data_IF_206870576078
#
_entry.id   IF_206870576078
#
_cell.length_a   1.000
_cell.length_b   1.000
_cell.length_c   1.000
_cell.angle_alpha   90.00
_cell.angle_beta   90.00
_cell.angle_gamma   90.00
#
_symmetry.space_group_name_H-M   'P 1'
#
loop_
_entity.id
_entity.type
_entity.pdbx_description
1 polymer ?
#
# COMPACT_ATOMS: atom_id res chain seq x y z
N UNK A 1 -84.09 -54.09 -44.08
CA UNK A 1 -83.63 -53.53 -42.45
C UNK A 1 -82.86 -52.65 -42.79
N UNK A 2 -82.97 -51.45 -42.19
CA UNK A 2 -81.82 -50.73 -42.28
C UNK A 2 -81.30 -50.41 -40.43
N UNK A 3 -79.65 -50.48 -40.76
CA UNK A 3 -78.62 -50.47 -39.34
C UNK A 3 -78.21 -49.05 -39.80
N UNK A 4 -77.97 -48.47 -38.97
CA UNK A 4 -77.62 -47.03 -38.53
C UNK A 4 -75.72 -47.22 -37.90
N UNK A 5 -75.38 -46.42 -38.52
CA UNK A 5 -74.01 -45.90 -38.48
C UNK A 5 -74.15 -45.39 -37.27
N UNK A 6 -73.31 -45.27 -35.85
CA UNK A 6 -73.13 -44.29 -34.82
C UNK A 6 -71.58 -43.85 -35.10
N UNK A 7 -71.68 -42.18 -35.05
CA UNK A 7 -70.95 -41.60 -35.31
C UNK A 7 -69.70 -40.63 -34.07
N UNK A 8 -68.92 -41.57 -33.53
CA UNK A 8 -68.81 -41.05 -31.95
C UNK A 8 -67.48 -39.33 -32.50
N UNK A 9 -68.64 -38.73 -31.00
CA UNK A 9 -68.31 -37.75 -31.26
C UNK A 9 -67.40 -37.29 -30.24
N UNK A 10 -65.98 -36.85 -30.65
CA UNK A 10 -64.61 -36.56 -30.03
C UNK A 10 -65.23 -34.94 -29.36
N UNK A 11 -65.13 -35.18 -28.10
CA UNK A 11 -65.77 -33.91 -27.20
C UNK A 11 -64.27 -33.18 -26.90
N UNK A 12 -64.24 -32.14 -27.47
CA UNK A 12 -63.21 -30.58 -27.91
C UNK A 12 -63.70 -30.10 -25.77
N UNK A 13 -62.76 -30.64 -25.16
CA UNK A 13 -62.36 -29.81 -23.69
C UNK A 13 -62.22 -27.92 -24.34
N UNK A 14 -62.80 -26.87 -23.95
CA UNK A 14 -62.56 -25.95 -24.13
C UNK A 14 -61.77 -25.26 -22.71
N UNK A 15 -60.09 -25.54 -23.14
CA UNK A 15 -59.78 -25.30 -22.21
C UNK A 15 -59.23 -23.41 -22.08
N UNK A 16 -60.95 -23.31 -21.19
CA UNK A 16 -61.11 -21.72 -21.37
C UNK A 16 -60.21 -20.76 -20.46
N UNK A 17 -59.19 -20.33 -20.37
CA UNK A 17 -59.14 -19.11 -20.03
C UNK A 17 -57.82 -19.62 -18.75
N UNK A 18 -57.75 -20.09 -18.29
CA UNK A 18 -57.42 -20.10 -16.80
C UNK A 18 -55.42 -20.56 -17.37
N UNK A 19 -55.60 -21.60 -18.16
CA UNK A 19 -54.28 -21.93 -18.99
C UNK A 19 -53.59 -20.61 -19.05
N UNK A 20 -54.10 -19.29 -19.62
CA UNK A 20 -53.21 -18.34 -19.92
C UNK A 20 -53.09 -17.49 -19.03
N UNK A 21 -54.05 -17.22 -18.14
CA UNK A 21 -53.63 -16.68 -17.04
C UNK A 21 -52.54 -17.12 -15.82
N UNK A 22 -52.43 -18.49 -15.76
CA UNK A 22 -51.27 -18.87 -15.53
C UNK A 22 -50.11 -19.05 -15.94
N UNK A 23 -50.13 -19.40 -17.57
CA UNK A 23 -48.39 -19.06 -18.14
C UNK A 23 -48.48 -17.54 -17.78
N UNK A 24 -49.10 -16.62 -17.92
CA UNK A 24 -48.85 -15.13 -17.77
C UNK A 24 -48.39 -14.97 -16.07
N UNK A 25 -49.03 -15.48 -15.32
CA UNK A 25 -47.97 -15.58 -14.04
C UNK A 25 -46.96 -15.80 -13.76
N UNK A 26 -46.39 -17.29 -14.70
CA UNK A 26 -45.27 -17.91 -14.42
C UNK A 26 -44.64 -17.02 -15.36
N UNK A 27 -44.73 -16.28 -16.31
CA UNK A 27 -43.80 -15.04 -16.86
C UNK A 27 -43.78 -14.21 -16.12
N UNK A 28 -44.48 -13.41 -15.80
CA UNK A 28 -44.31 -12.45 -14.91
C UNK A 28 -43.69 -12.56 -13.53
N UNK A 29 -43.51 -13.75 -13.56
CA UNK A 29 -42.66 -14.64 -12.23
C UNK A 29 -41.41 -15.03 -12.18
N UNK A 30 -41.05 -15.49 -13.89
CA UNK A 30 -39.67 -15.36 -14.55
C UNK A 30 -39.12 -14.24 -14.83
N UNK A 31 -39.64 -13.18 -15.53
CA UNK A 31 -39.44 -11.65 -15.27
C UNK A 31 -39.00 -11.15 -14.13
N UNK A 32 -39.88 -11.00 -13.29
CA UNK A 32 -39.55 -10.07 -12.17
C UNK A 32 -38.03 -11.06 -11.44
N UNK A 33 -38.00 -12.73 -11.52
CA UNK A 33 -36.71 -12.86 -10.81
C UNK A 33 -35.87 -12.10 -11.71
N UNK A 34 -35.70 -12.26 -13.07
CA UNK A 34 -34.41 -11.82 -13.96
C UNK A 34 -34.09 -10.39 -13.19
N UNK A 35 -35.23 -9.47 -13.60
CA UNK A 35 -35.00 -8.33 -13.10
C UNK A 35 -34.26 -8.02 -11.88
N UNK A 36 -35.18 -8.35 -10.81
CA UNK A 36 -34.06 -7.98 -9.04
C UNK A 36 -33.11 -8.80 -9.14
N UNK A 37 -32.78 -10.02 -9.97
CA UNK A 37 -31.55 -10.57 -9.59
C UNK A 37 -30.40 -9.50 -10.63
N UNK A 38 -30.79 -9.00 -11.36
CA UNK A 38 -29.88 -8.05 -12.35
C UNK A 38 -29.12 -6.79 -12.01
N UNK A 39 -30.58 -6.32 -11.11
CA UNK A 39 -30.51 -5.16 -10.51
C UNK A 39 -29.65 -5.23 -9.00
N UNK A 40 -30.11 -6.21 -8.35
CA UNK A 40 -29.24 -6.21 -6.80
C UNK A 40 -27.76 -6.78 -7.31
N UNK A 41 -27.42 -7.22 -8.45
CA UNK A 41 -25.95 -7.56 -8.36
C UNK A 41 -24.67 -6.68 -8.77
N UNK A 42 -25.32 -5.91 -9.60
CA UNK A 42 -24.73 -4.17 -10.10
C UNK A 42 -24.71 -2.94 -9.02
N UNK A 43 -25.83 -3.14 -8.13
CA UNK A 43 -25.65 -2.46 -6.97
C UNK A 43 -24.78 -2.67 -5.70
N UNK A 44 -24.52 -3.84 -5.12
CA UNK A 44 -23.81 -5.04 -4.20
C UNK A 44 -22.19 -4.89 -5.31
N UNK A 45 -21.91 -4.97 -6.17
CA UNK A 45 -20.79 -4.59 -6.62
C UNK A 45 -20.02 -3.09 -6.54
N UNK A 46 -21.13 -2.10 -6.68
CA UNK A 46 -20.65 -0.86 -6.26
C UNK A 46 -20.18 -0.82 -4.88
N UNK A 47 -21.22 -0.84 -4.15
CA UNK A 47 -21.34 -1.21 -2.65
C UNK A 47 -19.79 -1.57 -2.37
N UNK A 48 -19.41 -2.82 -2.80
CA UNK A 48 -18.15 -3.65 -2.61
C UNK A 48 -16.59 -2.74 -2.91
N UNK A 49 -17.03 -2.15 -3.96
CA UNK A 49 -15.77 -1.12 -4.62
C UNK A 49 -15.78 0.03 -3.79
N UNK A 50 -17.33 0.33 -3.81
CA UNK A 50 -16.30 1.65 -2.33
C UNK A 50 -16.09 1.16 -1.14
N UNK A 51 -16.39 0.42 -0.64
CA UNK A 51 -15.49 -0.31 0.76
C UNK A 51 -14.24 -0.60 0.31
N UNK A 52 -13.80 -1.36 -0.81
CA UNK A 52 -12.58 -1.33 -0.79
C UNK A 52 -11.86 -0.12 -1.65
N UNK A 53 -12.21 0.87 -1.56
CA UNK A 53 -11.35 2.16 -1.94
C UNK A 53 -11.80 2.85 -0.82
N UNK A 54 -12.77 2.82 -0.04
CA UNK A 54 -12.75 3.42 1.51
C UNK A 54 -11.74 2.65 2.22
N UNK A 55 -11.75 1.55 2.35
CA UNK A 55 -10.11 0.78 3.30
C UNK A 55 -9.06 0.91 2.20
N UNK A 56 -8.90 1.13 1.85
CA UNK A 56 -7.26 1.75 0.82
C UNK A 56 -6.95 3.18 1.11
N UNK A 57 -7.79 3.87 1.00
CA UNK A 57 -8.11 4.83 1.53
C UNK A 57 -7.56 5.36 2.95
N UNK A 58 -8.17 4.78 3.70
CA UNK A 58 -8.08 4.69 5.20
C UNK A 58 -6.00 3.86 5.92
N UNK A 59 -6.08 3.29 5.06
CA UNK A 59 -4.78 2.47 5.01
C UNK A 59 -3.60 3.52 4.47
N UNK A 60 -3.59 4.23 3.29
CA UNK A 60 -3.10 5.11 2.78
C UNK A 60 -2.89 6.44 3.96
N UNK A 61 -3.67 6.68 4.49
CA UNK A 61 -3.95 7.92 5.25
C UNK A 61 -3.03 7.24 6.69
N UNK A 62 -3.21 5.94 7.07
CA UNK A 62 -2.92 5.70 8.40
C UNK A 62 -1.19 5.49 8.04
N UNK A 63 -0.85 4.86 6.85
CA UNK A 63 0.50 4.83 6.69
C UNK A 63 1.15 6.46 6.32
N UNK A 64 0.94 7.22 5.60
CA UNK A 64 1.10 8.78 5.62
C UNK A 64 1.95 9.43 7.31
N UNK A 65 0.23 8.97 8.18
CA UNK A 65 0.22 9.36 9.59
C UNK A 65 0.80 8.67 10.29
N UNK A 66 1.63 7.50 10.05
CA UNK A 66 2.71 6.86 10.64
C UNK A 66 4.16 7.21 10.05
N UNK A 67 4.58 7.55 9.09
CA UNK A 67 5.41 8.24 8.40
C UNK A 67 5.72 9.64 8.70
N UNK A 68 4.69 10.24 9.06
CA UNK A 68 4.73 11.85 9.56
C UNK A 68 5.18 11.38 11.64
N UNK A 69 4.88 10.61 12.28
CA UNK A 69 5.68 10.20 13.29
C UNK A 69 6.85 9.46 13.24
N UNK A 70 7.20 8.82 12.41
CA UNK A 70 8.71 8.52 12.72
C UNK A 70 9.50 8.57 11.38
N UNK A 71 9.79 10.43 10.98
CA UNK A 71 10.65 11.07 10.32
C UNK A 71 10.69 10.31 8.73
N UNK A 72 9.46 9.35 8.32
CA UNK A 72 9.57 9.19 6.78
C UNK A 72 9.59 7.51 6.80
N UNK A 73 10.13 6.82 8.21
CA UNK A 73 9.67 5.46 8.11
C UNK A 73 8.13 5.08 7.87
N UNK A 74 8.41 3.75 7.42
CA UNK A 74 7.01 2.80 6.72
C UNK A 74 7.26 1.80 7.98
N UNK A 75 5.89 1.18 8.64
CA UNK A 75 5.95 0.08 9.44
C UNK A 75 6.57 -1.25 8.77
N UNK A 76 7.08 -2.13 8.97
CA UNK A 76 8.01 -3.40 8.81
C UNK A 76 6.27 -4.13 8.03
N UNK A 77 5.86 -4.98 7.39
CA UNK A 77 4.93 -5.56 6.91
C UNK A 77 4.38 -7.31 8.18
N UNK A 78 3.28 -7.54 8.18
CA UNK A 78 2.47 -8.60 9.39
C UNK A 78 2.73 -9.64 8.32
N UNK A 79 3.65 -10.61 8.62
CA UNK A 79 3.50 -11.91 8.37
C UNK A 79 2.80 -12.96 8.72
N UNK A 80 2.14 -13.13 9.79
CA UNK A 80 1.29 -13.59 10.17
C UNK A 80 -0.50 -13.00 10.42
N UNK A 81 -0.56 -11.67 10.49
CA UNK A 81 -2.10 -11.13 10.28
C UNK A 81 -2.49 -11.11 11.80
N UNK A 82 -1.41 -10.61 12.68
CA UNK A 82 -1.60 -10.16 14.18
C UNK A 82 -2.19 -8.86 14.39
N UNK A 83 -1.59 -7.91 13.36
CA UNK A 83 -1.72 -6.48 13.23
C UNK A 83 -0.36 -5.83 13.84
N UNK A 84 0.37 -6.60 14.47
CA UNK A 84 1.60 -6.10 14.48
C UNK A 84 2.68 -6.25 13.17
N UNK A 85 3.57 -4.91 13.71
CA UNK A 85 4.93 -5.10 12.19
C UNK A 85 6.33 -5.77 12.92
N UNK A 86 6.27 -6.95 11.77
CA UNK A 86 7.49 -7.31 12.12
C UNK A 86 9.34 -7.02 12.32
N UNK A 87 10.20 -8.05 11.64
CA UNK A 87 11.26 -7.60 12.71
C UNK A 87 11.83 -7.31 10.39
N UNK A 88 10.84 -6.53 9.81
CA UNK A 88 11.45 -6.06 9.03
C UNK A 88 12.13 -6.83 7.87
N UNK A 89 12.17 -8.34 7.82
CA UNK A 89 12.61 -9.38 7.23
C UNK A 89 11.96 -9.73 5.53
N UNK A 90 10.92 -9.03 5.81
CA UNK A 90 10.10 -9.80 4.63
C UNK A 90 9.11 -7.99 3.38
N UNK A 91 9.85 -8.83 2.58
CA UNK A 91 9.27 -7.25 1.50
C UNK A 91 7.74 -6.65 1.48
N UNK A 92 7.06 -8.12 1.55
CA UNK A 92 5.08 -8.01 2.07
C UNK A 92 4.77 -8.44 3.11
N UNK A 93 3.64 -8.73 3.10
CA UNK A 93 2.46 -8.88 4.13
C UNK A 93 1.29 -8.43 4.22
N UNK A 94 0.34 -9.23 5.34
CA UNK A 94 -0.40 -7.65 5.83
C UNK A 94 -0.54 -6.70 6.24
N UNK A 95 -1.23 -5.38 6.34
CA UNK A 95 -1.09 -4.62 6.31
C UNK A 95 -1.16 -4.38 8.14
N UNK A 96 0.22 -3.62 8.80
CA UNK A 96 -0.07 -4.28 9.84
C UNK A 96 -0.72 -2.89 11.06
N UNK A 97 -2.26 -3.16 10.94
CA UNK A 97 -3.12 -2.29 11.58
C UNK A 97 -2.84 -1.57 12.99
N UNK A 98 -2.52 -2.75 13.45
CA UNK A 98 -1.97 -2.30 15.32
C UNK A 98 -1.21 -1.24 15.10
N UNK A 99 0.26 -1.32 14.65
CA UNK A 99 0.95 -0.53 14.83
C UNK A 99 1.10 0.67 13.72
N UNK A 100 -0.20 0.72 12.75
CA UNK A 100 -0.81 1.80 12.39
C UNK A 100 -1.75 2.44 13.14
N UNK A 101 -2.20 2.02 14.48
CA UNK A 101 -3.34 2.54 15.48
C UNK A 101 -4.58 2.58 15.13
N UNK A 102 -5.00 1.69 13.91
CA UNK A 102 -6.07 1.57 13.52
C UNK A 102 -6.62 0.29 13.37
N UNK A 103 -8.49 0.31 13.04
CA UNK A 103 -9.18 -0.93 13.45
C UNK A 103 -8.48 -2.25 11.87
N UNK A 104 -8.53 -3.43 12.08
CA UNK A 104 -8.61 -4.45 10.92
C UNK A 104 -9.29 -3.35 9.49
N UNK A 105 -8.36 -3.39 8.53
CA UNK A 105 -9.23 -3.16 7.58
C UNK A 105 -9.60 -4.09 6.29
N UNK A 106 -10.78 -4.53 5.96
CA UNK A 106 -11.09 -5.36 5.51
C UNK A 106 -11.80 -4.59 3.78
N UNK A 107 -11.16 -5.17 2.43
CA UNK A 107 -12.22 -4.78 1.37
C UNK A 107 -13.35 -5.24 1.39
N UNK A 108 -13.98 -4.75 0.15
CA UNK A 108 -15.09 -5.01 -0.09
C UNK A 108 -15.53 -6.79 -0.25
N UNK A 109 -14.73 -7.54 -1.10
CA UNK A 109 -14.90 -9.17 -0.76
C UNK A 109 -14.72 -9.36 0.56
N UNK A 110 -14.06 -8.94 1.61
CA UNK A 110 -13.76 -9.23 3.21
C UNK A 110 -12.12 -10.02 3.72
N UNK A 111 -11.50 -9.76 2.73
CA UNK A 111 -10.10 -9.45 2.87
C UNK A 111 -9.61 -8.55 3.56
N UNK A 112 -8.48 -8.91 4.49
CA UNK A 112 -7.40 -8.40 5.08
C UNK A 112 -6.69 -7.58 3.67
N UNK A 113 -6.42 -6.34 3.66
CA UNK A 113 -5.19 -5.84 2.71
C UNK A 113 -3.80 -6.00 3.13
N UNK A 114 -3.56 -6.50 1.96
CA UNK A 114 -1.53 -6.58 1.83
C UNK A 114 -1.29 -4.75 1.47
N UNK A 115 -0.22 -5.49 2.31
CA UNK A 115 1.51 -4.40 2.14
C UNK A 115 2.38 -4.81 1.97
N UNK A 116 3.28 -3.87 0.44
CA UNK A 116 4.42 -3.89 0.58
C UNK A 116 5.61 -2.62 0.87
N UNK A 117 6.54 -2.67 1.18
CA UNK A 117 6.86 -1.19 1.70
C UNK A 117 8.79 -1.35 1.06
N UNK A 118 8.83 -0.41 0.39
CA UNK A 118 10.46 -0.50 -0.06
C UNK A 118 11.61 -0.19 0.65
N UNK A 119 12.57 -0.74 0.49
CA UNK A 119 13.61 -1.43 1.20
C UNK A 119 13.75 0.16 1.94
N UNK A 120 14.22 1.29 1.24
CA UNK A 120 14.92 2.27 1.50
C UNK A 120 13.80 3.22 2.74
N UNK A 121 12.34 2.87 3.41
CA UNK A 121 11.64 3.12 4.16
C UNK A 121 10.80 2.21 4.95
N UNK A 122 11.37 0.76 5.08
CA UNK A 122 11.33 -0.21 6.07
C UNK A 122 11.69 -0.03 7.51
N UNK A 123 11.05 0.05 7.80
CA UNK A 123 10.78 0.30 9.59
C UNK A 123 11.98 1.54 10.23
N UNK A 124 12.76 1.95 8.77
CA UNK A 124 14.02 3.40 9.70
C UNK A 124 13.23 3.69 8.60
N UNK A 125 14.10 5.31 8.79
CA UNK A 125 13.92 6.85 8.10
C UNK A 125 14.88 6.63 7.49
N UNK A 126 14.85 6.94 5.87
CA UNK A 126 15.88 6.65 5.11
C UNK A 126 16.52 8.25 5.23
N UNK A 127 17.93 8.27 5.41
CA UNK A 127 18.91 9.06 5.26
C UNK A 127 19.19 10.49 4.30
N UNK A 128 18.35 10.02 3.19
CA UNK A 128 17.97 11.26 2.20
C UNK A 128 16.91 10.57 1.67
N UNK A 129 15.53 11.87 1.46
CA UNK A 129 14.93 11.15 0.13
C UNK A 129 15.46 11.25 -1.36
N UNK A 130 14.89 9.65 -1.57
CA UNK A 130 15.01 8.70 -2.27
C UNK A 130 13.88 8.28 -2.85
N UNK A 131 13.41 8.22 -4.09
CA UNK A 131 12.42 7.23 -5.07
C UNK A 131 12.37 5.67 -4.48
N UNK A 132 11.30 5.82 -4.24
CA UNK A 132 10.77 3.84 -3.80
C UNK A 132 11.42 3.26 -4.84
N UNK A 133 11.58 1.78 -4.53
CA UNK A 133 12.03 0.54 -5.57
C UNK A 133 11.36 -0.26 -6.05
N UNK A 134 9.44 0.21 -6.24
CA UNK A 134 8.25 0.24 -6.60
C UNK A 134 8.15 1.38 -8.07
N UNK A 135 7.48 -0.11 -9.00
CA UNK A 135 6.73 0.81 -10.14
C UNK A 135 5.46 0.40 -10.24
N UNK A 136 4.02 1.14 -10.93
CA UNK A 136 3.04 0.95 -10.99
C UNK A 136 2.58 0.90 -12.19
N UNK A 137 2.41 -0.20 -13.38
CA UNK A 137 1.93 -0.58 -14.60
C UNK A 137 0.65 -0.47 -15.00
N UNK A 138 0.01 -0.32 -15.70
CA UNK A 138 -1.15 -0.63 -16.58
C UNK A 138 -1.58 -2.12 -17.65
N UNK A 139 -2.61 -2.48 -18.16
CA UNK A 139 -2.32 -3.92 -18.45
C UNK A 139 -1.68 -3.93 -19.78
N UNK A 140 -1.15 -2.61 -20.37
CA UNK A 140 -0.21 -2.31 -21.79
C UNK A 140 1.22 -2.44 -21.41
N UNK A 141 1.86 -2.76 -19.59
CA UNK A 141 2.71 -2.46 -19.50
C UNK A 141 3.60 -0.96 -19.68
N UNK A 142 2.47 0.29 -19.63
CA UNK A 142 2.97 1.28 -19.69
C UNK A 142 2.96 1.68 -18.02
N UNK A 143 4.59 2.39 -17.93
CA UNK A 143 4.34 2.92 -16.44
C UNK A 143 3.41 4.08 -16.10
N UNK A 144 2.74 3.63 -15.08
CA UNK A 144 1.48 4.82 -14.78
C UNK A 144 2.53 5.52 -13.52
N UNK A 145 3.22 5.06 -12.48
CA UNK A 145 3.75 5.71 -11.84
C UNK A 145 5.34 4.83 -11.74
N UNK A 146 5.98 5.66 -10.47
CA UNK A 146 7.61 5.15 -10.32
C UNK A 146 8.22 5.69 -9.35
N UNK A 147 9.45 5.29 -8.41
CA UNK A 147 9.65 5.51 -7.45
C UNK A 147 8.27 5.43 -6.09
N UNK A 148 7.25 4.70 -5.96
CA UNK A 148 6.37 4.08 -4.86
C UNK A 148 7.01 3.57 -4.15
N UNK A 149 7.42 3.62 -2.70
CA UNK A 149 7.87 3.77 -1.61
C UNK A 149 6.74 2.45 -1.07
N UNK A 150 5.29 2.45 -1.10
CA UNK A 150 4.56 1.54 -0.38
C UNK A 150 3.84 1.41 -1.48
N UNK A 151 3.03 0.05 -1.33
CA UNK A 151 1.78 -0.20 -1.94
C UNK A 151 0.68 -1.43 -1.16
N UNK A 152 -0.31 -0.68 -0.82
CA UNK A 152 -1.37 -1.40 -0.57
C UNK A 152 -2.18 -2.16 -1.29
N UNK A 153 -2.55 -3.32 -1.30
CA UNK A 153 -3.38 -4.35 -2.25
C UNK A 153 -4.48 -4.56 -1.38
N UNK A 154 -6.01 -4.23 -2.34
CA UNK A 154 -6.81 -5.05 -2.05
C UNK A 154 -7.11 -6.55 -2.84
N UNK A 155 -6.94 -7.92 -2.41
CA UNK A 155 -7.19 -8.87 -3.15
C UNK A 155 -8.72 -9.02 -3.85
N UNK A 156 -9.80 -8.52 -3.21
CA UNK A 156 -11.07 -8.76 -3.47
C UNK A 156 -11.64 -10.04 -3.29
N UNK A 157 -12.38 -10.41 -3.76
CA UNK A 157 -13.13 -11.83 -3.90
C UNK A 157 -12.08 -12.87 -4.30
N UNK A 158 -12.07 -13.96 -3.84
CA UNK A 158 -11.65 -14.68 -4.23
C UNK A 158 -11.69 -15.80 -5.72
N UNK A 159 -10.56 -15.70 -6.75
CA UNK A 159 -10.53 -15.44 -8.03
C UNK A 159 -10.44 -17.39 -8.03
N UNK A 160 -10.87 -17.56 -9.26
CA UNK A 160 -10.56 -19.53 -9.47
C UNK A 160 -9.27 -19.96 -9.31
N UNK A 161 -8.75 -20.42 -8.12
CA UNK A 161 -7.77 -21.44 -7.59
C UNK A 161 -6.75 -20.57 -7.08
N UNK A 162 -7.58 -19.53 -6.19
CA UNK A 162 -6.76 -18.97 -4.90
C UNK A 162 -7.51 -19.46 -3.93
N UNK A 163 -5.94 -20.04 -3.08
CA UNK A 163 -6.35 -21.03 -1.53
C UNK A 163 -6.49 -20.14 -0.78
N UNK A 164 -7.63 -19.34 -0.40
CA UNK A 164 -7.62 -18.56 1.24
C UNK A 164 -8.03 -19.24 2.38
N UNK A 165 -7.70 -20.32 2.37
CA UNK A 165 -7.97 -21.48 3.22
C UNK A 165 -6.81 -21.43 4.17
N UNK A 166 -7.06 -21.57 6.02
CA UNK A 166 -6.02 -21.22 7.01
C UNK A 166 -4.98 -21.96 6.56
N UNK A 167 -5.08 -23.71 6.16
CA UNK A 167 -3.92 -24.10 5.76
C UNK A 167 -3.43 -24.67 7.42
N UNK A 168 -2.33 -24.23 7.61
CA UNK A 168 -1.92 -25.01 9.46
C UNK A 168 -1.97 -23.01 10.45
N UNK A 169 -1.48 -23.97 11.40
CA UNK A 169 -1.44 -22.68 12.72
C UNK A 169 -2.90 -22.29 12.96
N UNK A 170 -3.27 -21.25 14.39
CA UNK A 170 -4.11 -20.82 14.49
C UNK A 170 -4.66 -19.66 14.21
N UNK A 171 -5.61 -19.35 13.92
CA UNK A 171 -6.02 -17.92 13.20
C UNK A 171 -5.74 -16.63 14.00
N UNK A 172 -5.34 -16.00 13.22
CA UNK A 172 -5.11 -14.29 13.80
C UNK A 172 -6.40 -13.48 13.22
N UNK A 173 -6.46 -12.20 12.96
CA UNK A 173 -7.66 -11.23 13.00
C UNK A 173 -7.90 -11.57 10.80
N UNK A 174 -6.02 -11.54 10.38
CA UNK A 174 -5.86 -11.34 9.23
C UNK A 174 -5.78 -12.77 8.50
N UNK A 175 -4.48 -13.36 9.02
CA UNK A 175 -3.89 -14.50 9.06
C UNK A 175 -4.23 -16.10 9.52
N UNK A 176 -2.16 -16.63 9.95
CA UNK A 176 -2.56 -17.57 10.55
C UNK A 176 -1.20 -17.25 11.68
N UNK A 177 -0.87 -17.85 12.96
CA UNK A 177 -0.21 -17.64 13.79
C UNK A 177 1.50 -18.93 13.20
N UNK A 178 1.18 -19.65 12.11
CA UNK A 178 2.36 -20.19 11.31
C UNK A 178 2.28 -19.48 9.79
N UNK A 179 3.45 -18.76 9.97
CA UNK A 179 3.81 -18.41 8.37
C UNK A 179 4.08 -18.63 7.51
N UNK A 180 4.00 -20.01 7.26
CA UNK A 180 4.05 -20.78 6.09
C UNK A 180 2.76 -21.43 5.71
N UNK A 181 1.69 -20.92 6.64
CA UNK A 181 0.23 -21.10 6.15
C UNK A 181 -0.24 -20.46 4.84
N UNK A 182 -1.06 -21.43 4.18
CA UNK A 182 -1.71 -20.59 2.82
C UNK A 182 -2.08 -19.55 2.87
N UNK A 183 -2.46 -19.01 4.59
CA UNK A 183 -3.72 -17.86 4.73
C UNK A 183 -2.59 -17.27 4.52
N UNK A 184 -1.63 -16.86 4.80
CA UNK A 184 -0.63 -15.33 4.85
C UNK A 184 0.23 -16.15 3.65
N UNK A 185 0.44 -16.66 2.36
CA UNK A 185 1.25 -16.65 1.39
C UNK A 185 0.18 -15.33 0.09
N UNK A 186 0.80 -14.79 -0.31
CA UNK A 186 0.54 -13.54 -1.18
C UNK A 186 0.11 -14.51 -2.38
N UNK A 187 0.81 -15.09 -3.10
CA UNK A 187 0.19 -15.74 -4.02
C UNK A 187 -1.44 -16.59 -3.92
N UNK A 188 -1.83 -16.89 -2.89
CA UNK A 188 -3.34 -16.99 -3.00
C UNK A 188 -3.99 -16.17 -2.93
N UNK A 189 -3.60 -14.65 -2.91
CA UNK A 189 -4.54 -13.82 -2.95
C UNK A 189 -4.77 -13.20 -4.58
N UNK A 190 -3.35 -12.28 -4.25
CA UNK A 190 -3.25 -11.35 -5.54
C UNK A 190 -2.57 -12.21 -6.67
N UNK A 191 -3.19 -11.17 -8.27
CA UNK A 191 -3.10 -11.98 -9.04
C UNK A 191 -2.09 -11.60 -10.42
N UNK A 192 -2.04 -12.03 -11.62
CA UNK A 192 -1.32 -11.78 -12.60
C UNK A 192 -1.70 -11.58 -13.67
N UNK A 193 -1.73 -10.55 -14.59
CA UNK A 193 -2.18 -10.33 -15.68
C UNK A 193 -0.83 -9.42 -16.70
N UNK A 194 -0.62 -9.73 -18.02
CA UNK A 194 -0.22 -9.16 -18.81
C UNK A 194 1.69 -9.22 -18.81
N UNK A 195 1.74 -10.46 -17.92
CA UNK A 195 3.45 -10.77 -17.95
C UNK A 195 3.39 -10.07 -15.94
N UNK A 196 2.61 -9.34 -15.76
CA UNK A 196 3.41 -8.71 -14.25
C UNK A 196 2.80 -9.67 -12.99
N UNK A 197 3.08 -10.02 -11.97
CA UNK A 197 2.43 -10.84 -10.58
C UNK A 197 2.31 -9.93 -9.65
N UNK A 198 1.30 -9.34 -9.46
CA UNK A 198 0.94 -9.05 -7.95
C UNK A 198 1.59 -9.16 -6.64
N UNK A 199 1.64 -11.09 -6.51
CA UNK A 199 2.20 -11.91 -5.26
C UNK A 199 3.78 -12.06 -5.63
N UNK A 200 4.38 -11.70 -7.13
CA UNK A 200 5.74 -11.62 -7.29
C UNK A 200 6.77 -11.26 -5.56
N UNK A 201 7.52 -13.06 -5.26
CA UNK A 201 8.74 -12.59 -4.28
C UNK A 201 9.43 -11.70 -4.49
N UNK A 202 9.76 -10.36 -3.88
CA UNK A 202 10.26 -9.27 -4.20
C UNK A 202 9.78 -8.93 -5.39
N UNK A 203 8.45 -8.16 -5.35
CA UNK A 203 8.28 -7.19 -6.52
C UNK A 203 8.54 -5.71 -6.84
N UNK A 204 9.34 -5.53 -7.89
CA UNK A 204 9.30 -4.17 -8.40
C UNK A 204 8.68 -3.53 -8.75
N UNK A 205 8.01 -4.23 -9.41
CA UNK A 205 6.48 -3.74 -10.67
C UNK A 205 5.06 -4.50 -9.87
N UNK A 206 3.98 -3.97 -9.88
CA UNK A 206 2.68 -4.03 -9.43
C UNK A 206 1.97 -3.40 -11.32
N UNK A 207 0.82 -4.43 -11.28
CA UNK A 207 -0.13 -4.05 -11.48
C UNK A 207 -1.53 -3.86 -11.58
N UNK A 208 -2.31 -2.43 -12.03
CA UNK A 208 -3.44 -2.02 -11.60
C UNK A 208 -4.47 -2.42 -13.42
N UNK A 209 -5.04 -3.07 -13.01
CA UNK A 209 -6.12 -3.28 -14.55
C UNK A 209 -7.52 -2.99 -14.08
N UNK A 210 -8.34 -3.60 -15.25
CA UNK A 210 -9.92 -3.52 -14.81
C UNK A 210 -9.95 -4.80 -14.16
N UNK A 211 -11.01 -5.02 -13.79
CA UNK A 211 -11.56 -6.01 -12.86
C UNK A 211 -12.09 -7.01 -14.52
N UNK A 212 -11.62 -8.45 -14.01
CA UNK A 212 -12.18 -9.27 -15.02
C UNK A 212 -12.04 -10.99 -14.31
N UNK A 213 -12.14 -11.79 -15.17
CA UNK A 213 -12.05 -13.20 -14.69
C UNK A 213 -10.78 -14.31 -13.90
N UNK A 214 -9.79 -13.24 -14.27
CA UNK A 214 -8.21 -13.72 -13.80
C UNK A 214 -7.87 -12.86 -13.42
N UNK A 215 -8.09 -11.68 -13.02
CA UNK A 215 -7.28 -10.19 -12.45
C UNK A 215 -8.67 -9.49 -11.73
N UNK A 216 -8.37 -9.25 -10.17
CA UNK A 216 -9.58 -8.62 -9.25
C UNK A 216 -8.52 -7.47 -8.63
N UNK A 217 -7.48 -7.79 -8.74
CA UNK A 217 -6.96 -6.70 -7.40
C UNK A 217 -6.74 -5.22 -7.71
N UNK A 218 -6.54 -4.28 -6.52
CA UNK A 218 -6.76 -3.08 -6.51
C UNK A 218 -5.83 -2.70 -5.45
N UNK A 219 -5.16 -1.55 -6.01
CA UNK A 219 -4.38 -1.51 -5.11
C UNK A 219 -4.15 0.84 -5.32
N UNK A 220 -3.46 0.83 -4.36
CA UNK A 220 -3.08 2.32 -3.47
C UNK A 220 -1.61 2.41 -3.50
N UNK A 221 -1.28 3.59 -3.29
CA UNK A 221 0.28 3.72 -3.15
C UNK A 221 0.85 4.88 -2.77
N UNK A 222 1.69 4.57 -2.49
CA UNK A 222 1.99 6.02 -1.75
C UNK A 222 3.47 6.36 -2.30
N UNK A 223 3.84 7.78 -2.81
CA UNK A 223 5.12 8.18 -3.23
C UNK A 223 5.82 9.25 -2.08
N UNK A 224 7.47 9.37 -2.40
CA UNK A 224 7.69 10.49 -1.38
C UNK A 224 7.09 11.02 -1.62
N UNK A 225 6.14 12.12 -2.28
CA UNK A 225 5.74 13.01 -2.13
C UNK A 225 4.42 12.77 -1.01
N UNK A 226 4.00 11.85 -0.86
CA UNK A 226 3.07 11.46 0.07
C UNK A 226 3.45 11.74 1.63
N UNK A 227 5.04 11.59 1.57
CA UNK A 227 5.44 11.22 2.80
C UNK A 227 5.94 12.61 2.85
N UNK A 228 6.39 13.02 2.18
CA UNK A 228 7.45 14.93 2.49
C UNK A 228 5.97 15.87 2.51
N UNK A 229 4.78 15.76 1.65
CA UNK A 229 3.76 16.37 1.82
C UNK A 229 3.32 16.49 3.66
N UNK A 230 3.67 15.67 3.89
CA UNK A 230 3.34 15.66 5.23
C UNK A 230 4.89 16.04 6.09
N UNK A 231 6.21 15.95 5.65
CA UNK A 231 6.99 16.56 6.27
C UNK A 231 7.35 17.82 6.33
N UNK A 232 7.34 18.68 7.48
CA UNK A 232 7.07 19.84 6.94
C UNK A 232 9.07 20.56 6.71
N UNK A 233 9.04 20.55 4.74
CA UNK A 233 10.34 20.82 4.76
C UNK A 233 10.34 22.50 4.81
N UNK A 234 11.38 23.21 5.52
CA UNK A 234 11.32 24.55 5.63
C UNK A 234 12.02 25.17 4.63
N UNK A 235 11.44 26.03 3.80
CA UNK A 235 11.15 26.99 2.26
C UNK A 235 13.18 27.44 2.92
N UNK A 236 14.10 28.08 2.32
CA UNK A 236 15.36 28.24 2.34
C UNK A 236 15.02 30.01 3.22
N UNK A 237 15.59 30.26 4.28
CA UNK A 237 15.10 30.97 5.03
C UNK A 237 14.65 30.50 6.53
N UNK A 238 14.23 29.59 6.54
CA UNK A 238 13.45 28.76 7.87
C UNK A 238 13.76 27.09 8.44
N UNK A 239 13.97 27.51 9.52
CA UNK A 239 14.61 26.59 10.18
C UNK A 239 12.76 25.42 11.33
N UNK A 240 13.15 24.17 11.03
CA UNK A 240 11.85 23.59 11.53
C UNK A 240 12.53 23.42 13.19
N UNK A 241 11.77 24.43 13.94
CA UNK A 241 11.25 24.53 15.28
C UNK A 241 10.21 23.80 15.62
N UNK A 242 10.10 22.38 16.13
CA UNK A 242 8.53 21.89 16.80
C UNK A 242 7.79 21.74 15.82
N UNK A 243 7.79 21.22 14.53
CA UNK A 243 6.98 21.11 13.73
C UNK A 243 6.65 22.30 13.18
N UNK A 244 6.94 23.53 13.31
CA UNK A 244 6.39 24.84 12.16
C UNK A 244 8.33 25.49 11.58
N UNK A 245 7.71 25.96 10.42
CA UNK A 245 8.84 26.85 10.19
C UNK A 245 8.62 27.84 10.51
N UNK A 246 10.16 28.00 11.85
CA UNK A 246 10.36 29.78 12.03
C UNK A 246 11.21 30.37 10.87
N UNK A 247 11.13 31.62 10.79
CA UNK A 247 12.46 32.15 9.81
C UNK A 247 13.56 32.13 10.64
N UNK A 248 14.37 31.97 9.86
CA UNK A 248 16.04 32.07 10.43
C UNK A 248 16.46 33.94 11.00
N UNK A 249 15.79 34.13 12.18
CA UNK A 249 16.28 35.49 12.59
C UNK A 249 17.62 35.47 12.82
N UNK A 250 18.49 34.90 13.01
CA UNK A 250 19.86 35.04 13.38
C UNK A 250 20.81 33.58 12.96
N UNK A 251 22.19 33.66 12.49
CA UNK A 251 23.08 32.68 12.52
C UNK A 251 23.90 32.72 13.31
N UNK A 252 24.48 30.91 13.77
CA UNK A 252 25.52 30.83 14.59
C UNK A 252 26.51 31.56 14.83
N UNK A 253 27.40 32.03 15.73
CA UNK A 253 28.60 32.63 15.65
C UNK A 253 29.84 31.63 14.71
N UNK A 254 30.08 32.83 13.18
CA UNK A 254 30.98 32.41 11.96
C UNK A 254 29.96 32.34 10.93
N UNK A 255 28.63 32.48 11.27
CA UNK A 255 28.04 32.69 9.96
C UNK A 255 27.02 33.77 9.73
N UNK A 256 26.91 34.34 8.75
CA UNK A 256 25.76 35.70 8.12
C UNK A 256 24.63 34.88 7.27
N UNK A 257 23.42 36.32 7.66
CA UNK A 257 22.55 35.41 6.76
C UNK A 257 22.69 36.48 5.36
N UNK A 258 22.82 35.62 4.56
CA UNK A 258 22.57 36.41 3.51
C UNK A 258 21.79 35.80 2.31
N UNK A 259 20.51 36.12 1.87
CA UNK A 259 19.57 35.53 1.30
C UNK A 259 19.25 34.17 1.40
N UNK A 260 18.40 34.60 2.84
CA UNK A 260 17.79 33.63 3.99
C UNK A 260 18.42 32.51 4.29
N UNK A 261 19.72 32.13 4.13
CA UNK A 261 20.87 31.16 4.22
C UNK A 261 21.82 31.64 5.19
N UNK A 262 22.31 30.86 6.21
CA UNK A 262 23.36 31.23 7.24
C UNK A 262 24.83 30.42 6.39
N UNK A 263 25.77 31.43 5.94
CA UNK A 263 26.57 31.37 5.08
C UNK A 263 27.79 31.69 6.00
N UNK A 264 29.20 31.07 5.81
CA UNK A 264 30.20 31.23 6.38
C UNK A 264 30.92 32.91 5.94
N UNK A 265 32.12 32.59 6.38
CA UNK A 265 32.82 33.94 5.57
C UNK A 265 33.91 33.62 4.25
N UNK A 266 33.36 32.53 3.71
CA UNK A 266 33.44 32.03 2.37
C UNK A 266 32.07 31.87 1.58
N UNK A 267 30.92 31.82 2.27
CA UNK A 267 29.69 31.84 1.32
C UNK A 267 29.23 30.75 1.53
N UNK A 268 29.29 29.52 2.39
CA UNK A 268 29.59 28.30 2.58
C UNK A 268 28.39 27.94 3.68
N UNK A 269 27.81 27.54 3.18
CA UNK A 269 26.57 26.67 4.29
C UNK A 269 26.64 26.15 4.96
N UNK A 270 25.91 26.08 6.22
CA UNK A 270 26.54 25.69 7.78
C UNK A 270 26.68 23.50 7.62
N UNK A 271 26.22 23.15 5.83
CA UNK A 271 26.63 22.30 5.90
C UNK A 271 27.84 21.38 4.95
N UNK A 272 28.59 22.69 4.54
CA UNK A 272 29.28 22.78 3.78
C UNK A 272 30.34 23.52 4.36
N UNK A 273 32.16 22.93 3.53
CA UNK A 273 33.63 23.54 3.86
C UNK A 273 33.67 23.99 2.80
N UNK A 274 34.55 25.26 2.79
CA UNK A 274 35.76 25.66 2.12
C UNK A 274 36.60 24.64 1.57
N UNK A 275 36.86 24.45 0.54
CA UNK A 275 38.32 23.27 0.23
C UNK A 275 39.06 24.94 0.46
N UNK A 276 40.25 23.86 0.01
CA UNK A 276 42.08 24.71 -0.74
C UNK A 276 41.47 26.13 -1.89
N UNK A 277 40.80 25.60 -2.23
CA UNK A 277 39.94 27.10 -3.79
C UNK A 277 39.13 27.76 -3.60
N UNK A 278 38.33 27.59 -2.29
CA UNK A 278 36.99 28.33 -1.91
C UNK A 278 36.10 28.23 -2.31
N UNK A 279 35.95 26.45 -2.89
CA UNK A 279 34.62 26.12 -3.57
C UNK A 279 34.12 25.59 -2.16
N UNK A 280 32.87 25.88 -1.81
CA UNK A 280 31.81 25.17 -1.16
C UNK A 280 31.83 23.44 -1.51
N UNK A 281 31.75 22.25 -0.66
CA UNK A 281 31.27 21.26 -1.03
C UNK A 281 30.64 20.74 0.19
N UNK A 282 29.49 19.64 0.12
CA UNK A 282 29.08 19.37 1.20
C UNK A 282 29.93 18.25 2.11
N UNK A 283 30.18 18.60 3.85
CA UNK A 283 30.90 17.37 4.15
C UNK A 283 30.56 16.59 4.16
N UNK A 284 30.91 15.51 3.56
CA UNK A 284 30.56 13.74 3.91
C UNK A 284 32.02 12.78 4.68
N UNK A 285 32.03 12.66 5.80
CA UNK A 285 32.48 11.95 6.81
C UNK A 285 31.93 10.18 6.96
N UNK A 286 33.21 9.89 7.05
CA UNK A 286 33.31 8.59 7.39
C UNK A 286 32.63 7.98 8.58
N UNK A 287 32.30 7.00 8.33
CA UNK A 287 31.44 6.04 9.74
C UNK A 287 32.17 6.42 10.99
N UNK A 288 31.63 6.86 12.02
CA UNK A 288 32.30 7.24 13.76
C UNK A 288 32.27 8.80 13.49
N UNK A 289 32.52 9.51 12.84
CA UNK A 289 33.29 11.03 12.37
C UNK A 289 31.90 11.91 11.98
N UNK A 290 31.57 12.98 12.93
CA UNK A 290 30.70 14.18 12.85
C UNK A 290 31.82 15.43 12.15
N UNK A 291 31.37 16.43 11.24
CA UNK A 291 32.25 17.41 11.01
C UNK A 291 31.79 18.39 12.23
N UNK A 292 32.95 19.37 12.17
CA UNK A 292 33.13 19.87 13.38
C UNK A 292 32.74 21.44 12.51
N UNK A 293 32.53 22.43 13.73
CA UNK A 293 32.21 24.05 12.68
C UNK A 293 33.35 24.09 12.33
N UNK A 294 34.58 24.19 11.86
CA UNK A 294 35.95 24.23 11.39
C UNK A 294 35.75 23.27 9.59
N UNK A 295 34.79 22.44 9.20
CA UNK A 295 34.40 21.73 7.94
C UNK A 295 35.91 20.54 8.09
N UNK A 296 36.26 19.89 9.54
CA UNK A 296 36.49 18.98 9.64
C UNK A 296 35.91 17.44 10.51
N UNK A 297 36.53 16.65 9.71
CA UNK A 297 35.78 15.23 10.06
C UNK A 297 36.32 14.93 11.61
N UNK A 298 35.68 15.11 12.79
CA UNK A 298 36.31 14.65 14.15
C UNK A 298 35.02 13.49 14.61
N UNK A 299 36.16 12.70 15.37
CA UNK A 299 35.36 11.33 16.13
C UNK A 299 34.11 11.75 16.77
N UNK A 300 33.05 10.96 16.53
CA UNK A 300 31.74 11.09 17.46
C UNK A 300 32.51 10.52 19.02
N UNK A 301 32.16 11.86 19.61
CA UNK A 301 32.53 11.54 21.50
C UNK A 301 31.32 10.68 22.24
N UNK A 302 30.69 9.88 21.35
CA UNK A 302 30.27 9.01 22.46
C UNK A 302 31.10 7.98 22.93
N UNK A 303 31.10 8.38 24.02
CA UNK A 303 32.06 7.29 25.00
C UNK A 303 31.57 6.44 25.02
N UNK A 304 31.99 5.39 24.31
CA UNK A 304 31.91 3.97 25.35
C UNK A 304 33.02 3.71 25.12
N UNK A 305 33.68 3.49 26.66
CA UNK A 305 35.13 2.75 26.54
C UNK A 305 35.05 1.54 26.52
N UNK A 306 35.64 0.82 25.26
CA UNK A 306 35.69 -0.51 24.89
C UNK A 306 37.12 -0.99 24.54
N UNK A 307 38.53 -0.14 25.11
CA UNK A 307 39.81 -0.58 25.20
C UNK A 307 40.11 -2.34 24.68
N UNK A 308 40.25 -2.59 24.02
CA UNK A 308 41.13 -3.61 23.84
C UNK A 308 42.34 -3.37 22.92
N UNK A 309 43.13 -1.92 23.02
CA UNK A 309 44.60 -2.60 21.94
C UNK A 309 44.82 -3.77 22.02
N UNK A 310 45.25 -4.72 20.98
CA UNK A 310 46.97 -5.25 20.74
C UNK A 310 47.17 -4.52 19.74
N UNK A 311 48.31 -3.83 19.62
CA UNK A 311 49.37 -3.54 18.68
C UNK A 311 50.76 -3.97 19.17
N UNK A 312 51.49 -3.73 18.00
CA UNK A 312 52.87 -4.84 17.72
C UNK A 312 52.65 -5.61 17.28
N UNK A 313 53.11 -5.72 15.22
CA UNK A 313 54.28 -4.94 15.32
C UNK A 313 54.29 -4.90 13.63
#
# INVERSE_FOLDING_TARGET
>A
MNVNSQINSRRNKKQGGAALLILMLILALTISTVLVTGAGKKDNTVKRDQVSSEALAKAKDALVGYAYRNEGALPCPDSIGDGLADSCSTTEGWLPWQALAIKPLRDGGGACLRYVVSAAYEGVAPASLVDGDFEIQDVDNNTRNAGVVAVILAPLEALPGQLRGMGSGSSSECGSTDSSAQKNDVSNYLDTISGVNNAASNPTVFIQADKGNTFNDVSIWLSTTDITGSILVCDAGYTLINGVCELIQSCDDGYNLVDGNCVDIYGCLVTEAPNNGGQCKNIVCDDGYTANDGGQCIADNNGNSGGNGKGKK
#
